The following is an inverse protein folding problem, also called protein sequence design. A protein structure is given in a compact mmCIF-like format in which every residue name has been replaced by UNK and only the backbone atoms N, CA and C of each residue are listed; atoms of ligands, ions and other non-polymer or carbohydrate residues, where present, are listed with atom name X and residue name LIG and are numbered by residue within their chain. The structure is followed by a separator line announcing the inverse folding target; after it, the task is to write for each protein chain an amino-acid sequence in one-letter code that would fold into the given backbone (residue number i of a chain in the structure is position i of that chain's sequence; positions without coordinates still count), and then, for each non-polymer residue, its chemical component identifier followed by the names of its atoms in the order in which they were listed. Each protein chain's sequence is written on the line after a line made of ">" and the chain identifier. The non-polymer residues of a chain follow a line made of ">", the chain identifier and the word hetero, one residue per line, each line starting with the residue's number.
data_IF_347871754941
#
_entry.id   IF_347871754941
#
_cell.length_a   1.000
_cell.length_b   1.000
_cell.length_c   1.000
_cell.angle_alpha   90.00
_cell.angle_beta   90.00
_cell.angle_gamma   90.00
#
_symmetry.space_group_name_H-M   'P 1'
#
loop_
_entity.id
_entity.type
_entity.pdbx_description
1 polymer ?
#
# COMPACT_ATOMS: atom_id res chain seq x y z
N UNK A 1 -8.84 11.55 2.85
CA UNK A 1 -8.76 10.24 2.41
C UNK A 1 -7.81 9.75 2.07
N UNK A 2 -6.98 8.18 2.91
CA UNK A 2 -6.00 7.64 2.80
C UNK A 2 -6.28 6.43 1.54
N UNK A 3 -5.21 5.92 0.77
CA UNK A 3 -5.45 4.95 -0.13
C UNK A 3 -3.81 4.61 -0.53
N UNK A 4 -4.36 2.95 -0.38
CA UNK A 4 -2.80 2.07 -0.43
C UNK A 4 -3.56 1.25 -1.70
N UNK A 5 -2.42 0.88 -2.86
CA UNK A 5 -2.72 0.35 -4.27
C UNK A 5 -0.96 -0.47 -4.12
N UNK A 6 -1.12 -1.67 -5.24
CA UNK A 6 -0.11 -2.46 -5.55
C UNK A 6 0.83 -1.18 -6.25
N UNK A 7 2.43 -1.17 -6.61
CA UNK A 7 2.74 -0.46 -7.51
C UNK A 7 2.67 -0.85 -8.45
N UNK A 8 2.59 0.03 -9.68
CA UNK A 8 1.91 0.06 -11.03
C UNK A 8 3.52 0.47 -11.94
N UNK A 9 4.02 -0.07 -13.00
CA UNK A 9 5.00 -0.01 -13.49
C UNK A 9 4.48 -0.26 -15.40
N UNK A 10 5.55 -0.15 -16.11
CA UNK A 10 5.04 -0.23 -17.95
C UNK A 10 6.56 -0.50 -18.53
N UNK A 11 6.75 -1.53 -19.18
CA UNK A 11 8.00 -1.78 -20.20
C UNK A 11 7.56 -1.71 -21.08
N UNK A 12 8.15 -1.52 -22.15
CA UNK A 12 8.76 -1.47 -23.63
C UNK A 12 9.97 -1.96 -23.80
N UNK A 13 10.31 -3.19 -24.86
CA UNK A 13 11.53 -2.92 -25.32
C UNK A 13 11.94 -4.78 -26.10
N UNK A 14 13.12 -5.17 -25.75
CA UNK A 14 13.17 -6.85 -26.21
C UNK A 14 12.60 -7.60 -25.13
N UNK A 15 12.26 -8.56 -25.28
CA UNK A 15 11.67 -10.07 -24.38
C UNK A 15 12.74 -9.78 -22.86
N UNK A 16 13.94 -9.85 -23.01
CA UNK A 16 14.61 -9.50 -21.80
C UNK A 16 14.63 -8.61 -21.21
N UNK A 17 14.56 -7.26 -21.65
CA UNK A 17 13.66 -6.35 -21.01
C UNK A 17 12.75 -5.57 -20.46
N UNK A 18 11.41 -6.38 -21.06
CA UNK A 18 10.51 -6.69 -20.39
C UNK A 18 10.33 -7.81 -19.02
N UNK A 19 11.00 -9.15 -19.11
CA UNK A 19 11.19 -9.88 -18.49
C UNK A 19 12.15 -9.44 -17.39
N UNK A 20 12.95 -8.92 -16.91
CA UNK A 20 13.82 -7.88 -16.09
C UNK A 20 13.12 -7.04 -15.60
N UNK A 21 12.35 -5.78 -16.01
CA UNK A 21 11.50 -5.33 -15.41
C UNK A 21 10.21 -5.56 -14.28
N UNK A 22 9.44 -7.08 -15.00
CA UNK A 22 8.33 -7.73 -14.72
C UNK A 22 9.25 -8.10 -13.43
N UNK A 23 10.19 -8.59 -13.05
CA UNK A 23 10.78 -9.37 -11.98
C UNK A 23 10.98 -8.18 -10.54
N UNK A 24 12.10 -7.18 -11.43
CA UNK A 24 11.63 -5.93 -10.31
C UNK A 24 10.00 -5.59 -9.82
N UNK A 25 9.03 -5.38 -10.73
CA UNK A 25 8.05 -4.81 -10.19
C UNK A 25 6.93 -5.94 -9.12
N UNK A 26 7.61 -7.08 -9.57
CA UNK A 26 6.98 -8.70 -8.50
C UNK A 26 8.16 -8.47 -7.22
N UNK A 27 8.92 -7.64 -7.57
CA UNK A 27 10.27 -7.83 -5.86
C UNK A 27 9.54 -6.48 -5.41
N UNK A 28 9.70 -4.86 -5.87
CA UNK A 28 8.69 -4.26 -4.98
C UNK A 28 7.45 -4.33 -4.29
N UNK A 29 6.85 -5.20 -5.33
CA UNK A 29 5.14 -5.30 -4.51
C UNK A 29 5.38 -6.00 -3.41
N UNK A 30 6.31 -7.25 -3.42
CA UNK A 30 6.34 -8.31 -2.02
C UNK A 30 7.03 -7.13 -1.23
N UNK A 31 8.18 -6.38 -1.18
CA UNK A 31 8.46 -5.95 -0.61
C UNK A 31 8.47 -4.82 0.48
N UNK A 32 7.27 -4.19 -0.40
CA UNK A 32 5.84 -3.24 0.12
C UNK A 32 5.34 -4.31 0.88
N UNK A 33 4.37 -5.37 0.24
CA UNK A 33 3.51 -5.67 1.53
C UNK A 33 4.22 -5.65 2.50
N UNK A 34 5.42 -6.48 2.54
CA UNK A 34 6.18 -6.96 3.66
C UNK A 34 6.26 -5.42 4.76
N UNK A 35 7.26 -4.73 4.11
CA UNK A 35 7.19 -3.49 4.95
C UNK A 35 5.77 -2.79 5.36
N UNK A 36 4.59 -3.03 4.80
CA UNK A 36 3.51 -2.37 4.82
C UNK A 36 2.68 -3.33 6.42
N UNK A 37 2.95 -4.71 6.17
CA UNK A 37 2.45 -5.42 6.96
C UNK A 37 3.17 -5.34 8.86
N UNK A 38 4.37 -5.32 8.54
CA UNK A 38 5.11 -4.82 10.23
C UNK A 38 4.82 -3.53 10.17
N UNK A 39 4.90 -2.59 9.53
CA UNK A 39 4.13 -1.33 10.02
C UNK A 39 2.84 -0.84 11.03
N UNK A 40 1.65 -1.87 9.89
CA UNK A 40 0.76 -1.37 10.34
C UNK A 40 -0.02 -2.29 11.10
N UNK A 41 1.16 -3.63 11.29
CA UNK A 41 0.51 -5.09 11.73
C UNK A 41 -0.72 -5.93 11.48
N UNK A 42 -1.14 -5.62 9.90
CA UNK A 42 -1.86 -6.23 8.97
C UNK A 42 -1.14 -7.62 9.05
N UNK A 43 -1.98 -8.57 9.10
CA UNK A 43 -1.19 -9.98 7.67
C UNK A 43 -1.51 -9.56 6.91
N UNK A 44 -0.10 -10.23 6.25
CA UNK A 44 0.60 -9.84 4.95
C UNK A 44 -0.79 -10.49 3.72
N UNK A 45 -1.63 -11.37 4.22
CA UNK A 45 -2.14 -11.96 3.10
C UNK A 45 -3.40 -11.01 2.99
N UNK A 46 -3.75 -10.14 3.58
CA UNK A 46 -4.81 -8.85 3.77
C UNK A 46 -4.11 -7.54 3.25
N UNK A 47 -2.89 -7.58 3.88
CA UNK A 47 -2.25 -6.39 2.56
C UNK A 47 -2.03 -6.68 1.32
N UNK A 48 -2.05 -7.66 0.85
CA UNK A 48 -1.69 -8.49 -0.43
C UNK A 48 -3.46 -8.04 -1.46
N UNK A 49 -4.63 -8.52 -0.39
CA UNK A 49 -5.69 -8.71 -1.27
C UNK A 49 -6.01 -6.49 -1.41
N UNK A 50 -5.94 -6.12 -0.15
CA UNK A 50 -6.39 -5.14 0.04
C UNK A 50 -5.63 -4.13 -1.02
N UNK A 51 -4.08 -4.21 -0.98
CA UNK A 51 -3.72 -3.08 -2.72
C UNK A 51 -3.72 -3.64 -3.45
N UNK A 52 -4.54 -4.60 -3.84
CA UNK A 52 -4.20 -5.35 -5.24
C UNK A 52 -5.41 -4.28 -5.93
N UNK A 53 -5.69 -3.33 -5.81
CA UNK A 53 -6.74 -2.63 -6.29
C UNK A 53 -6.81 -0.74 -5.64
N UNK A 54 -7.18 0.06 -5.91
CA UNK A 54 -7.40 1.32 -5.15
C UNK A 54 -8.12 0.79 -3.96
N UNK A 55 -7.96 1.18 -2.50
CA UNK A 55 -8.50 0.67 -1.42
C UNK A 55 -8.15 2.17 -0.40
N UNK A 56 -9.19 2.61 -0.58
CA UNK A 56 -9.80 3.63 -0.12
C UNK A 56 -10.33 3.61 1.27
N UNK A 57 -9.62 4.67 2.33
CA UNK A 57 -10.33 4.97 3.62
C UNK A 57 -10.16 6.55 4.03
N UNK A 58 -11.07 6.37 5.01
CA UNK A 58 -11.50 7.75 6.23
C UNK A 58 -10.22 7.87 7.18
N UNK A 59 -9.62 8.89 7.47
CA UNK A 59 -8.39 8.84 8.66
C UNK A 59 -8.94 7.73 9.50
N UNK A 60 -10.52 7.80 10.02
CA UNK A 60 -10.33 6.65 11.18
C UNK A 60 -10.04 5.25 11.03
N UNK A 61 -10.98 4.61 9.51
CA UNK A 61 -10.32 3.66 8.92
C UNK A 61 -8.76 3.04 8.50
N UNK A 62 -8.28 4.49 8.07
CA UNK A 62 -6.43 4.19 7.89
C UNK A 62 -5.94 3.88 9.65
N UNK A 63 -6.56 4.60 10.94
CA UNK A 63 -6.40 4.36 12.08
C UNK A 63 -6.50 3.22 12.27
N UNK A 64 -7.47 2.34 12.39
CA UNK A 64 -8.12 1.21 12.55
C UNK A 64 -7.02 0.23 11.78
N UNK A 65 -6.79 0.64 10.54
CA UNK A 65 -5.74 -0.37 9.58
C UNK A 65 -4.08 -0.35 9.89
N UNK A 66 -4.62 0.23 10.74
CA UNK A 66 -2.60 0.75 11.40
C UNK A 66 -1.75 1.88 10.56
N UNK A 67 -2.46 2.54 9.80
CA UNK A 67 -1.20 3.03 9.00
C UNK A 67 -1.23 4.54 9.24
N UNK A 68 -1.92 4.82 10.18
CA UNK A 68 -1.62 6.49 11.65
C UNK A 68 -2.18 6.02 12.95
N UNK A 69 -1.45 6.85 13.73
CA UNK A 69 -1.74 6.39 15.23
C UNK A 69 -2.96 7.31 15.34
N UNK A 70 -3.33 8.60 15.41
CA UNK A 70 -4.33 9.66 15.53
C UNK A 70 -5.04 10.37 14.22
N UNK A 71 -6.06 10.67 14.82
CA UNK A 71 -6.86 12.27 13.56
C UNK A 71 -7.05 12.65 14.66
N UNK A 72 -6.85 14.21 14.20
CA UNK A 72 -6.87 15.31 15.14
C UNK A 72 -8.04 16.15 14.68
N UNK A 73 -8.64 16.40 15.79
CA UNK A 73 -9.85 17.79 15.10
C UNK A 73 -9.43 18.90 16.01
N UNK A 74 -10.11 20.09 15.14
CA UNK A 74 -9.79 21.45 15.66
C UNK A 74 -10.30 21.42 17.06
N UNK A 75 -9.56 22.22 18.00
CA UNK A 75 -10.34 22.67 19.15
C UNK A 75 -11.46 23.55 19.15
N UNK A 76 -12.57 23.41 19.35
CA UNK A 76 -13.51 24.33 19.47
C UNK A 76 -13.40 24.76 21.08
N UNK A 77 -13.25 25.86 20.66
CA UNK A 77 -13.17 27.07 21.89
C UNK A 77 -14.28 27.58 22.09
N UNK A 78 -15.01 27.49 23.05
CA UNK A 78 -16.29 27.55 23.66
C UNK A 78 -16.19 28.94 24.32
#
# INVERSE_FOLDING_TARGET
>A
RIMIHQPWGGVSGTAIDIELQAKEIIFLKERLNTIMGELTGQPIDRIIADSDRDFFMSPQEAQEYGIIDKVLHPEIKK
#
